data_IF_041404437878
#
_entry.id   IF_041404437878
#
_cell.length_a   1.000
_cell.length_b   1.000
_cell.length_c   1.000
_cell.angle_alpha   90.00
_cell.angle_beta   90.00
_cell.angle_gamma   90.00
#
_symmetry.space_group_name_H-M   'P 1'
#
loop_
_entity.id
_entity.type
_entity.pdbx_description
1 polymer ?
#
# COMPACT_ATOMS: atom_id res chain seq x y z
N UNK A 1 -4.65 20.87 -14.28
CA UNK A 1 -3.36 21.06 -14.01
C UNK A 1 -3.19 19.44 -13.28
N UNK A 2 -2.51 18.60 -14.20
CA UNK A 2 -2.49 16.73 -13.24
C UNK A 2 -0.97 16.72 -13.10
N UNK A 3 -0.48 17.43 -12.36
CA UNK A 3 1.08 17.61 -11.89
C UNK A 3 1.40 16.03 -11.82
N UNK A 4 1.93 16.05 -12.26
CA UNK A 4 3.36 14.95 -12.15
C UNK A 4 3.28 13.43 -11.67
N UNK A 5 3.48 12.15 -12.82
CA UNK A 5 3.81 11.39 -12.69
C UNK A 5 3.85 10.34 -11.18
N UNK A 6 3.07 9.81 -10.53
CA UNK A 6 3.13 8.63 -9.44
C UNK A 6 4.74 8.38 -9.76
N UNK A 7 5.34 8.09 -9.00
CA UNK A 7 6.32 7.70 -9.49
C UNK A 7 6.88 6.07 -8.16
N UNK A 8 6.00 5.45 -7.63
CA UNK A 8 5.85 4.56 -7.33
C UNK A 8 4.56 4.01 -7.63
N UNK A 9 4.71 2.58 -7.94
CA UNK A 9 3.51 1.37 -7.99
C UNK A 9 3.51 0.46 -6.58
N UNK A 10 2.32 0.27 -6.19
CA UNK A 10 2.48 -0.34 -4.63
C UNK A 10 1.33 -1.16 -5.42
N UNK A 11 1.21 -2.51 -4.98
CA UNK A 11 0.26 -3.73 -5.67
C UNK A 11 0.19 -4.53 -4.08
N UNK A 12 -0.62 -4.98 -3.47
CA UNK A 12 -1.09 -6.01 -2.66
C UNK A 12 -0.26 -7.39 -3.39
N UNK A 13 -0.33 -8.07 -2.41
CA UNK A 13 0.63 -9.45 -2.94
C UNK A 13 -0.61 -10.44 -2.88
N UNK A 14 -1.46 -10.16 -2.14
CA UNK A 14 -2.96 -11.28 -1.91
C UNK A 14 -3.71 -10.82 -2.82
N UNK A 15 -4.30 -9.86 -3.75
CA UNK A 15 -5.10 -9.79 -4.48
C UNK A 15 -4.42 -8.48 -5.53
N UNK A 16 -5.64 -8.37 -6.56
CA UNK A 16 -5.53 -7.23 -7.58
C UNK A 16 -5.05 -5.92 -7.57
N UNK A 17 -5.56 -5.18 -5.98
CA UNK A 17 -5.23 -3.89 -5.68
C UNK A 17 -3.88 -3.37 -6.15
N UNK A 18 -3.95 -2.27 -7.03
CA UNK A 18 -2.59 -1.59 -7.15
C UNK A 18 -2.89 -0.04 -7.26
N UNK A 19 -2.28 1.02 -6.56
CA UNK A 19 -2.13 2.13 -6.44
C UNK A 19 -0.58 2.64 -6.91
N UNK A 20 -1.26 3.70 -7.30
CA UNK A 20 -0.06 4.74 -8.25
C UNK A 20 -0.04 5.98 -7.66
N UNK A 21 1.13 6.17 -6.56
CA UNK A 21 1.71 7.39 -5.56
C UNK A 21 2.83 8.02 -5.78
N UNK A 22 2.74 9.46 -5.69
CA UNK A 22 3.91 10.35 -5.88
C UNK A 22 5.03 9.57 -5.22
N UNK A 23 4.71 9.48 -3.48
CA UNK A 23 5.23 9.49 -2.17
C UNK A 23 4.06 8.22 -1.35
N UNK A 24 4.98 7.29 -0.58
CA UNK A 24 4.09 7.00 0.38
C UNK A 24 4.18 7.62 1.60
N UNK A 25 3.08 8.37 1.98
CA UNK A 25 3.24 9.05 3.47
C UNK A 25 2.54 8.07 4.47
N UNK A 26 2.35 8.64 5.95
CA UNK A 26 1.33 8.17 6.44
C UNK A 26 -0.25 8.01 6.51
N UNK A 27 -0.72 8.34 5.65
CA UNK A 27 -2.19 8.44 4.91
C UNK A 27 -2.22 7.34 4.20
N UNK A 28 -1.25 7.16 3.03
CA UNK A 28 -0.92 5.71 1.81
C UNK A 28 -0.65 4.34 2.61
N UNK A 29 0.42 4.41 3.68
CA UNK A 29 0.30 3.47 4.82
C UNK A 29 -0.94 3.31 5.75
N UNK A 30 -1.49 4.30 6.03
CA UNK A 30 -3.21 3.72 6.73
C UNK A 30 -4.42 2.66 6.34
N UNK A 31 -4.12 3.88 4.74
CA UNK A 31 -4.97 3.18 3.62
C UNK A 31 -4.55 2.06 3.37
N UNK A 32 -3.47 1.13 3.50
CA UNK A 32 -2.80 0.08 3.13
C UNK A 32 -3.07 -1.04 4.22
N UNK A 33 -2.88 -0.35 5.30
CA UNK A 33 -2.85 -1.07 7.10
C UNK A 33 -4.85 -1.32 6.43
N UNK A 34 -5.36 -0.58 6.32
CA UNK A 34 -6.72 -0.73 6.50
C UNK A 34 -7.37 -1.81 5.45
N UNK A 35 -6.99 -1.48 4.06
CA UNK A 35 -7.09 -2.81 2.83
C UNK A 35 -6.57 -4.27 3.53
N UNK A 36 -5.58 -4.25 4.06
CA UNK A 36 -5.24 -5.83 4.49
C UNK A 36 -6.03 -6.05 5.81
N UNK A 37 -6.39 -5.46 6.68
CA UNK A 37 -7.45 -5.43 7.32
C UNK A 37 -8.84 -6.00 7.22
N UNK A 38 -9.25 -5.36 6.14
CA UNK A 38 -10.81 -5.19 5.71
C UNK A 38 -10.84 -6.38 4.92
N UNK A 39 -9.66 -6.51 3.33
CA UNK A 39 -10.46 -7.08 2.36
C UNK A 39 -9.28 -8.26 2.57
N UNK A 40 -8.30 -9.06 3.70
CA UNK A 40 -7.39 -9.72 3.68
C UNK A 40 -7.15 -10.30 5.50
N UNK A 41 -8.36 -10.75 6.31
CA UNK A 41 -8.37 -10.82 7.21
C UNK A 41 -7.18 -12.19 8.04
N UNK A 42 -7.68 -13.15 6.94
CA UNK A 42 -6.34 -14.24 7.22
C UNK A 42 -5.51 -13.28 7.39
N UNK A 43 -4.21 -12.43 6.94
CA UNK A 43 -3.01 -11.85 7.61
C UNK A 43 -2.59 -11.67 8.42
N UNK A 44 -3.72 -11.30 9.52
CA UNK A 44 -3.86 -10.75 10.72
C UNK A 44 -2.87 -9.48 11.16
N UNK A 45 -2.77 -8.68 9.91
CA UNK A 45 -2.57 -7.33 10.13
C UNK A 45 -3.80 -6.70 10.62
N UNK A 46 -3.47 -6.11 12.15
CA UNK A 46 -4.24 -5.16 12.44
C UNK A 46 -3.95 -3.40 11.94
N UNK A 47 -5.45 -2.82 12.23
CA UNK A 47 -5.28 -1.39 11.80
C UNK A 47 -4.51 -0.41 12.13
N UNK A 48 -3.31 -0.61 13.57
CA UNK A 48 -2.52 0.16 13.77
C UNK A 48 -1.00 -0.96 13.37
N UNK A 49 -1.00 -1.51 12.84
CA UNK A 49 0.06 -2.71 12.51
C UNK A 49 1.55 -1.53 11.98
N UNK A 50 2.90 -1.78 12.70
CA UNK A 50 3.89 -0.92 12.34
C UNK A 50 4.35 -1.04 10.64
N UNK A 51 4.54 0.16 9.94
CA UNK A 51 4.71 0.24 8.47
C UNK A 51 5.61 -0.97 7.67
N UNK A 52 6.27 -1.31 8.83
CA UNK A 52 7.37 -2.74 8.07
C UNK A 52 6.47 -4.12 7.43
N UNK A 53 5.87 -4.31 8.73
CA UNK A 53 4.85 -5.14 8.60
C UNK A 53 3.59 -4.91 7.47
N UNK A 54 3.06 -3.62 7.02
CA UNK A 54 2.14 -3.33 6.29
C UNK A 54 2.74 -3.36 4.73
N UNK A 55 4.21 -3.26 4.47
CA UNK A 55 5.11 -3.01 3.40
C UNK A 55 5.69 -4.59 3.06
N UNK A 56 5.52 -5.44 4.37
CA UNK A 56 5.78 -6.96 3.88
C UNK A 56 4.45 -7.38 2.94
N UNK A 57 3.41 -7.47 2.82
CA UNK A 57 2.14 -7.26 2.27
C UNK A 57 2.08 -7.27 1.08
N UNK A 58 2.96 -5.41 0.71
CA UNK A 58 3.08 -4.96 -0.84
C UNK A 58 4.23 -5.26 -1.47
N UNK A 59 4.21 -4.83 -3.00
CA UNK A 59 5.04 -4.69 -3.81
C UNK A 59 5.59 -3.28 -4.02
N UNK A 60 6.30 -2.73 -3.62
CA UNK A 60 6.57 -1.51 -4.24
C UNK A 60 7.55 -1.25 -5.57
N UNK A 61 7.23 -1.09 -6.44
CA UNK A 61 8.15 -0.57 -7.31
C UNK A 61 8.68 1.14 -8.17
N UNK A 62 9.60 1.54 -8.36
CA UNK A 62 9.17 2.96 -8.83
C UNK A 62 8.62 3.02 -10.29
N UNK A 63 7.81 3.76 -11.01
CA UNK A 63 7.47 3.95 -11.82
C UNK A 63 8.40 5.05 -12.46
N UNK A 64 8.88 4.39 -13.92
CA UNK A 64 10.15 5.11 -14.81
C UNK A 64 9.60 6.70 -15.16
#
# INVERSE_FOLDING_TARGET
>A
MLDGSARFKVACKSCAMRLAVDRIRDAEATAMARHLCEDHPELGVSRGAALGEVFEHFRVTPTD
#
